data_IF_369354019181
#
_entry.id   IF_369354019181
#
_cell.length_a   1.000
_cell.length_b   1.000
_cell.length_c   1.000
_cell.angle_alpha   90.00
_cell.angle_beta   90.00
_cell.angle_gamma   90.00
#
_symmetry.space_group_name_H-M   'P 1'
#
loop_
_entity.id
_entity.type
_entity.pdbx_description
1 polymer ?
#
# COMPACT_ATOMS: atom_id res chain seq x y z
N UNK A 1 4.49 -22.64 6.61
CA UNK A 1 4.09 -22.58 4.64
C UNK A 1 3.95 -21.54 4.58
N UNK A 2 4.80 -21.16 3.28
CA UNK A 2 4.65 -19.86 2.42
C UNK A 2 2.68 -19.70 2.04
N UNK A 3 2.05 -18.94 2.41
CA UNK A 3 1.29 -18.97 1.43
C UNK A 3 1.09 -17.75 0.75
N UNK A 4 0.78 -17.94 -0.99
CA UNK A 4 0.88 -17.18 -2.03
C UNK A 4 -0.52 -16.17 -2.47
N UNK A 5 -1.08 -15.29 -2.61
CA UNK A 5 -2.03 -14.82 -3.22
C UNK A 5 -1.99 -13.77 -3.87
N UNK A 6 -3.22 -13.23 -4.25
CA UNK A 6 -2.88 -12.06 -5.31
C UNK A 6 -3.67 -10.73 -4.17
N UNK A 7 -2.47 -9.63 -4.04
CA UNK A 7 -2.56 -8.23 -3.37
C UNK A 7 -3.64 -7.75 -4.10
N UNK A 8 -4.98 -7.68 -3.42
CA UNK A 8 -6.31 -6.81 -3.76
C UNK A 8 -6.71 -5.83 -3.90
N UNK A 9 -5.82 -5.26 -2.62
CA UNK A 9 -6.44 -4.32 -1.63
C UNK A 9 -5.09 -4.00 -0.42
N UNK A 10 -4.90 -2.86 -0.31
CA UNK A 10 -3.94 -1.83 0.91
C UNK A 10 -4.79 -0.86 1.57
N UNK A 11 -4.23 -0.10 3.22
CA UNK A 11 -4.16 0.78 3.28
C UNK A 11 -4.05 0.72 4.82
N UNK A 12 -4.19 2.02 5.14
CA UNK A 12 -2.66 2.71 6.72
C UNK A 12 -3.95 2.92 7.57
N UNK A 13 -3.61 3.01 8.99
CA UNK A 13 -4.54 3.97 9.67
C UNK A 13 -3.11 4.11 10.55
N UNK A 14 -2.73 6.07 11.01
CA UNK A 14 -1.87 6.59 11.79
C UNK A 14 -2.22 6.24 13.29
N UNK A 15 -1.33 5.84 13.90
CA UNK A 15 -1.04 5.36 15.66
C UNK A 15 -0.02 6.18 15.76
N UNK A 16 0.57 7.62 15.57
CA UNK A 16 1.26 8.50 15.97
C UNK A 16 2.56 8.44 15.30
N UNK A 17 3.44 7.61 16.54
CA UNK A 17 4.71 6.98 16.29
C UNK A 17 4.59 5.98 15.15
N UNK A 18 3.49 5.20 15.06
CA UNK A 18 3.44 3.82 14.32
C UNK A 18 2.64 4.23 13.05
N UNK A 19 2.61 3.25 12.46
CA UNK A 19 1.46 3.18 11.45
C UNK A 19 0.69 1.55 11.14
N UNK A 20 -0.22 1.26 11.16
CA UNK A 20 -1.03 -0.28 10.72
C UNK A 20 -0.99 0.01 9.64
N UNK A 21 -0.35 -1.27 8.73
CA UNK A 21 -0.43 -1.35 7.63
C UNK A 21 -1.42 -2.41 7.27
N UNK A 22 -2.83 -2.28 6.72
CA UNK A 22 -3.69 -3.62 6.21
C UNK A 22 -3.71 -4.08 4.70
N UNK A 23 -3.50 -5.18 4.62
CA UNK A 23 -2.93 -5.76 2.91
C UNK A 23 -4.02 -7.04 3.26
N UNK A 24 -4.97 -6.84 2.01
CA UNK A 24 -6.07 -7.75 1.43
C UNK A 24 -5.96 -8.78 0.49
N UNK A 25 -5.92 -10.04 0.71
CA UNK A 25 -5.51 -11.05 -0.69
C UNK A 25 -6.48 -12.38 -0.61
N UNK A 26 -6.97 -12.31 -2.29
CA UNK A 26 -7.24 -13.90 -2.13
C UNK A 26 -6.30 -14.70 -2.07
N UNK A 27 -6.38 -16.23 -2.27
CA UNK A 27 -5.82 -17.54 -2.55
C UNK A 27 -5.89 -18.39 -3.93
N UNK A 28 -7.27 -18.11 -4.12
CA UNK A 28 -7.84 -18.17 -5.42
C UNK A 28 -8.63 -17.21 -6.43
N UNK A 29 -8.51 -17.48 -7.62
CA UNK A 29 -9.48 -16.40 -8.47
C UNK A 29 -10.70 -16.73 -8.03
N UNK A 30 -11.11 -18.60 -8.10
CA UNK A 30 -12.28 -18.87 -7.40
C UNK A 30 -13.06 -18.61 -6.15
N UNK A 31 -12.11 -18.11 -5.51
CA UNK A 31 -12.63 -17.41 -4.02
C UNK A 31 -13.09 -16.27 -4.27
N UNK A 32 -12.58 -15.39 -4.82
CA UNK A 32 -13.42 -13.70 -5.75
C UNK A 32 -13.97 -13.64 -6.11
N UNK A 33 -14.27 -14.75 -6.97
CA UNK A 33 -16.08 -15.19 -8.30
C UNK A 33 -17.03 -15.91 -7.02
N UNK A 34 -17.28 -16.02 -6.02
CA UNK A 34 -17.48 -16.63 -5.17
C UNK A 34 -18.13 -15.58 -4.06
N UNK A 35 -17.62 -14.33 -4.27
CA UNK A 35 -18.04 -13.27 -3.64
C UNK A 35 -17.19 -13.55 -2.20
N UNK A 36 -16.19 -14.29 -1.61
CA UNK A 36 -15.53 -14.37 -0.62
C UNK A 36 -14.97 -13.15 0.05
N UNK A 37 -14.62 -13.31 0.98
CA UNK A 37 -13.81 -12.32 1.81
C UNK A 37 -12.60 -12.53 1.72
N UNK A 38 -11.87 -10.98 1.66
CA UNK A 38 -9.96 -11.57 0.89
C UNK A 38 -9.46 -11.57 2.75
N UNK A 39 -8.50 -12.50 2.78
CA UNK A 39 -7.50 -12.57 3.82
C UNK A 39 -7.34 -11.27 3.92
N UNK A 40 -6.90 -10.62 5.69
CA UNK A 40 -6.66 -9.54 6.05
C UNK A 40 -5.35 -10.01 6.70
N UNK A 41 -4.38 -9.10 6.36
CA UNK A 41 -3.04 -8.89 7.34
C UNK A 41 -3.15 -7.87 7.61
N UNK A 42 -2.61 -7.71 8.57
CA UNK A 42 -2.33 -6.38 9.55
C UNK A 42 -1.07 -6.30 10.43
N UNK A 43 0.18 -5.51 9.98
CA UNK A 43 1.51 -4.86 10.28
C UNK A 43 1.50 -3.64 10.98
N UNK A 44 1.78 -3.83 12.55
CA UNK A 44 1.78 -2.42 13.31
C UNK A 44 3.49 -2.25 12.84
N UNK A 45 4.13 -1.32 12.50
CA UNK A 45 5.76 -0.45 12.45
C UNK A 45 5.80 0.70 12.59
N UNK A 46 6.83 0.82 12.67
CA UNK A 46 7.11 2.26 12.93
C UNK A 46 7.17 3.44 11.57
N UNK A 47 7.08 4.41 11.40
CA UNK A 47 6.96 5.14 10.57
C UNK A 47 8.56 5.08 9.41
N UNK A 48 9.53 4.99 10.22
CA UNK A 48 10.63 4.63 9.45
C UNK A 48 10.98 3.30 8.76
N UNK A 49 10.36 1.98 9.52
CA UNK A 49 10.14 0.65 8.93
C UNK A 49 9.32 0.94 7.67
N UNK A 50 7.88 1.84 7.99
CA UNK A 50 6.94 2.10 6.54
C UNK A 50 8.00 2.43 5.54
N UNK A 51 8.73 3.27 5.73
CA UNK A 51 9.52 4.13 4.59
C UNK A 51 10.73 3.33 3.76
N UNK A 52 10.85 2.52 4.93
CA UNK A 52 12.24 1.55 4.34
C UNK A 52 11.41 0.28 3.47
N UNK A 53 10.40 -0.04 3.98
CA UNK A 53 8.90 -0.92 3.48
C UNK A 53 8.43 -0.35 1.87
N UNK A 54 8.37 0.93 1.73
CA UNK A 54 7.82 1.73 0.86
C UNK A 54 8.54 1.95 -0.47
N UNK A 55 10.12 2.42 -0.28
CA UNK A 55 11.30 2.72 -0.47
C UNK A 55 11.49 1.16 -1.30
N UNK A 56 11.87 -0.10 -0.63
CA UNK A 56 12.04 -1.42 -1.26
C UNK A 56 10.78 -1.77 -2.62
N UNK A 57 9.27 -1.63 -1.90
CA UNK A 57 7.97 -1.59 -3.26
C UNK A 57 8.31 -0.87 -4.44
N UNK A 58 8.77 0.36 -4.16
CA UNK A 58 9.24 0.95 -5.33
C UNK A 58 10.26 0.74 -5.97
N UNK A 59 11.79 0.10 -5.10
CA UNK A 59 12.63 -0.46 -6.03
C UNK A 59 12.52 -1.78 -7.03
N UNK A 60 11.89 -2.55 -6.36
CA UNK A 60 11.61 -3.95 -7.15
C UNK A 60 10.20 -3.66 -8.31
N UNK A 61 9.43 -2.49 -7.90
CA UNK A 61 8.42 -2.17 -9.34
C UNK A 61 9.06 -1.44 -10.20
N UNK A 62 10.77 -0.74 -10.11
CA UNK A 62 10.67 -0.41 -11.36
C UNK A 62 10.16 1.28 -11.64
N UNK A 63 9.64 1.55 -10.27
CA UNK A 63 8.84 2.86 -10.79
C UNK A 63 9.38 3.87 -9.78
N UNK A 64 9.68 4.98 -9.79
CA UNK A 64 10.24 6.01 -9.16
C UNK A 64 8.68 6.90 -8.07
N UNK A 65 9.21 6.83 -7.12
CA UNK A 65 8.32 7.34 -5.95
C UNK A 65 7.11 8.52 -6.27
N UNK A 66 6.19 8.77 -6.37
CA UNK A 66 4.95 9.68 -7.34
C UNK A 66 5.76 11.21 -6.44
N UNK A 67 6.40 12.34 -6.94
CA UNK A 67 6.76 13.04 -6.26
C UNK A 67 5.33 13.69 -5.76
N UNK A 68 5.10 14.25 -4.65
CA UNK A 68 3.74 14.83 -4.28
C UNK A 68 3.90 16.31 -5.22
N UNK A 69 3.55 16.53 -6.53
CA UNK A 69 4.14 17.87 -7.04
C UNK A 69 3.35 18.61 -6.91
N UNK A 70 4.24 19.83 -7.01
CA UNK A 70 4.12 21.41 -6.30
C UNK A 70 3.01 21.97 -7.85
N UNK A 71 1.89 21.09 -8.33
CA UNK A 71 1.87 20.91 -9.56
C UNK A 71 0.02 22.23 -8.93
N UNK A 72 -0.20 22.55 -7.84
CA UNK A 72 -0.89 23.04 -7.52
C UNK A 72 -1.09 24.40 -7.30
N UNK A 73 0.09 25.12 -7.04
CA UNK A 73 0.32 26.11 -7.05
C UNK A 73 0.83 26.63 -7.71
N UNK A 74 1.78 27.33 -9.07
CA UNK A 74 2.38 27.48 -10.19
C UNK A 74 0.58 27.56 -11.16
N UNK A 75 0.16 27.13 -10.99
CA UNK A 75 -1.27 27.04 -12.34
C UNK A 75 -2.42 28.09 -11.33
N UNK A 76 -2.14 28.47 -10.62
CA UNK A 76 -3.12 30.13 -9.92
C UNK A 76 -2.55 31.48 -9.73
N UNK A 77 -1.18 31.43 -10.71
CA UNK A 77 -0.55 32.84 -10.60
C UNK A 77 -0.37 33.12 -11.63
N UNK A 78 -0.77 32.60 -12.84
CA UNK A 78 -0.31 32.60 -14.73
C UNK A 78 -1.48 31.97 -15.56
N UNK A 79 -2.75 31.87 -14.82
CA UNK A 79 -4.14 31.87 -15.25
C UNK A 79 -5.02 32.91 -14.89
#
# INVERSE_FOLDING_TARGET
MERHGALVGWGHHDMGNRVMLKLQSFHSLEEKEQDGEPDQFRFIMSKQQAAVLGNYLMEISGQTAATQGQRSLFRRLFG
#
